data_IF_508101032354
#
_entry.id   IF_508101032354
#
_cell.length_a   1.000
_cell.length_b   1.000
_cell.length_c   1.000
_cell.angle_alpha   90.00
_cell.angle_beta   90.00
_cell.angle_gamma   90.00
#
_symmetry.space_group_name_H-M   'P 1'
#
loop_
_entity.id
_entity.type
_entity.pdbx_description
1 polymer ?
#
# COMPACT_ATOMS: atom_id res chain seq x y z
N UNK A 1 -17.95 -2.13 7.17
CA UNK A 1 -17.72 -0.63 7.77
C UNK A 1 -16.64 0.29 6.81
N UNK A 2 -16.86 1.84 6.07
CA UNK A 2 -15.67 2.07 5.19
C UNK A 2 -14.64 2.43 5.83
N UNK A 3 -13.31 2.22 5.47
CA UNK A 3 -11.71 2.32 5.62
C UNK A 3 -11.68 3.92 4.71
N UNK A 4 -12.15 3.58 3.77
CA UNK A 4 -11.41 4.81 2.97
C UNK A 4 -12.57 5.20 2.22
N UNK A 5 -13.12 6.27 1.34
CA UNK A 5 -14.07 7.03 1.15
C UNK A 5 -13.35 8.14 0.47
N UNK A 6 -13.96 8.89 -1.31
CA UNK A 6 -13.14 9.31 -1.69
C UNK A 6 -13.84 10.08 -2.48
N UNK A 7 -14.23 11.41 -2.72
CA UNK A 7 -15.53 12.21 -2.99
C UNK A 7 -14.77 13.46 -4.15
N UNK A 8 -14.78 13.02 -5.44
CA UNK A 8 -14.31 14.02 -6.23
C UNK A 8 -12.23 13.77 -6.25
N UNK A 9 -11.85 13.48 -5.61
CA UNK A 9 -10.41 13.31 -5.61
C UNK A 9 -9.76 13.43 -6.37
N UNK A 10 -9.35 14.65 -6.65
CA UNK A 10 -8.42 15.77 -8.01
C UNK A 10 -7.07 16.13 -7.56
N UNK A 11 -5.89 15.31 -8.34
CA UNK A 11 -4.98 16.32 -7.97
C UNK A 11 -4.51 16.70 -9.57
N UNK A 12 -3.86 17.92 -9.97
CA UNK A 12 -3.39 18.99 -10.99
C UNK A 12 -2.27 19.14 -10.51
N UNK A 13 -0.94 19.31 -11.52
CA UNK A 13 -0.02 19.71 -11.35
C UNK A 13 0.55 20.16 -12.94
N UNK A 14 0.27 21.61 -12.36
CA UNK A 14 0.13 22.47 -13.61
C UNK A 14 -0.60 22.19 -14.95
N UNK A 15 -0.31 21.68 -15.91
CA UNK A 15 -0.89 21.28 -17.27
C UNK A 15 -1.67 19.36 -17.38
N UNK A 16 -0.89 19.14 -15.90
CA UNK A 16 -1.20 17.86 -15.99
C UNK A 16 -2.11 17.50 -14.76
N UNK A 17 -3.12 16.98 -15.31
CA UNK A 17 -4.50 16.09 -14.47
C UNK A 17 -3.94 14.56 -13.96
N UNK A 18 -2.62 14.84 -12.87
CA UNK A 18 -2.61 13.75 -12.55
C UNK A 18 -3.12 12.80 -11.75
N UNK A 19 -4.67 12.77 -11.48
CA UNK A 19 -5.54 12.48 -10.60
C UNK A 19 -6.85 13.25 -11.09
N UNK A 20 -8.14 12.82 -11.41
CA UNK A 20 -8.94 13.26 -12.02
C UNK A 20 -10.66 12.52 -11.28
N UNK A 21 -10.83 13.22 -10.02
CA UNK A 21 -12.41 13.29 -9.40
C UNK A 21 -12.80 11.57 -9.49
N UNK A 22 -11.40 11.16 -8.80
CA UNK A 22 -11.72 9.82 -8.22
C UNK A 22 -12.84 9.52 -7.28
N UNK A 23 -13.88 8.72 -7.35
CA UNK A 23 -14.75 8.21 -6.18
C UNK A 23 -14.57 7.12 -6.31
N UNK A 24 -14.03 6.27 -4.70
CA UNK A 24 -13.61 5.31 -4.61
C UNK A 24 -14.27 4.87 -2.65
N UNK A 25 -14.71 3.68 -2.83
CA UNK A 25 -14.93 3.37 -1.27
C UNK A 25 -14.29 1.75 -1.23
N UNK A 26 -13.40 1.81 0.26
CA UNK A 26 -12.77 0.86 0.27
C UNK A 26 -13.08 0.24 1.95
N UNK A 27 -13.15 -0.70 1.89
CA UNK A 27 -13.90 -1.99 3.08
C UNK A 27 -13.13 -1.68 4.40
N UNK A 28 -13.23 -1.98 5.42
CA UNK A 28 -12.25 -2.30 6.61
C UNK A 28 -11.88 -3.72 6.52
N UNK A 29 -10.66 -3.47 6.43
CA UNK A 29 -9.68 -4.93 5.99
C UNK A 29 -9.91 -5.82 5.07
N UNK A 30 -10.22 -4.59 3.92
CA UNK A 30 -10.36 -5.09 2.83
C UNK A 30 -8.77 -5.12 2.04
N UNK A 31 -8.27 -6.13 1.37
CA UNK A 31 -6.75 -5.74 0.43
C UNK A 31 -7.51 -5.25 -0.74
N UNK A 32 -7.19 -4.27 -1.13
CA UNK A 32 -7.49 -3.24 -2.71
C UNK A 32 -6.54 -2.98 -3.08
N UNK A 33 -6.42 -3.47 -4.40
CA UNK A 33 -5.40 -2.75 -5.11
C UNK A 33 -5.78 -1.78 -6.33
N UNK A 34 -5.21 -0.95 -6.49
CA UNK A 34 -4.71 0.32 -7.74
C UNK A 34 -3.71 -0.61 -9.01
N UNK A 35 -4.63 -0.82 -9.22
CA UNK A 35 -4.01 -1.25 -10.75
C UNK A 35 -3.99 -0.31 -12.30
N UNK A 36 -2.88 -0.53 -12.76
CA UNK A 36 -2.68 0.48 -13.73
C UNK A 36 -1.46 0.73 -14.51
N UNK A 37 -0.78 0.99 -15.57
CA UNK A 37 0.50 1.20 -16.27
C UNK A 37 1.05 2.53 -15.28
N UNK A 38 2.14 2.68 -15.51
CA UNK A 38 3.11 4.10 -15.00
C UNK A 38 2.24 5.62 -15.55
N UNK A 39 2.22 6.17 -14.74
CA UNK A 39 1.81 7.92 -14.88
C UNK A 39 0.35 7.32 -15.14
N UNK A 40 -0.51 6.34 -14.72
CA UNK A 40 -2.03 6.17 -14.78
C UNK A 40 -2.50 6.81 -13.32
N UNK A 41 -1.44 7.25 -12.10
CA UNK A 41 -2.26 8.57 -11.04
C UNK A 41 -1.95 7.40 -9.75
N UNK A 42 -1.49 6.25 -9.69
CA UNK A 42 -1.52 5.10 -8.31
C UNK A 42 -0.69 6.11 -7.21
N UNK A 43 0.31 6.28 -7.59
CA UNK A 43 1.27 6.86 -6.27
C UNK A 43 0.95 8.01 -6.21
N UNK A 44 0.34 9.06 -7.08
CA UNK A 44 -0.30 10.28 -6.54
C UNK A 44 -1.86 10.19 -5.71
N UNK A 45 -2.50 9.43 -5.99
CA UNK A 45 -3.23 8.85 -4.95
C UNK A 45 -3.03 8.80 -3.37
N UNK A 46 -2.18 7.24 -3.48
CA UNK A 46 -1.84 7.49 -2.14
C UNK A 46 -0.94 8.33 -1.42
N UNK A 47 -0.18 9.35 -2.29
CA UNK A 47 0.29 10.53 -1.95
C UNK A 47 -0.94 11.19 -1.03
N UNK A 48 -1.95 11.57 -1.69
CA UNK A 48 -3.31 12.09 -1.58
C UNK A 48 -3.40 12.00 -0.04
N UNK A 49 -4.15 10.36 0.18
CA UNK A 49 -4.55 9.48 0.82
C UNK A 49 -3.85 9.20 2.08
N UNK A 50 -1.99 9.27 2.24
CA UNK A 50 -1.40 9.44 2.95
C UNK A 50 -1.09 11.06 3.29
N UNK A 51 -2.10 11.79 2.87
CA UNK A 51 -1.28 13.49 3.19
C UNK A 51 0.00 13.96 2.83
N UNK A 52 0.58 12.97 2.26
CA UNK A 52 1.35 13.71 1.84
C UNK A 52 1.97 14.51 0.76
N UNK A 53 0.32 14.80 -0.22
CA UNK A 53 -0.26 15.60 -1.26
C UNK A 53 -1.19 16.34 -0.84
N UNK A 54 -1.75 17.69 -0.89
CA UNK A 54 -2.98 18.13 -0.21
C UNK A 54 -3.62 17.97 -2.18
N UNK A 55 -5.02 17.29 -1.94
CA UNK A 55 -5.74 17.82 -3.12
C UNK A 55 -5.78 19.07 -3.85
N UNK A 56 -6.26 18.56 -5.44
CA UNK A 56 -6.10 20.02 -5.61
C UNK A 56 -7.91 20.67 -5.35
N UNK A 57 -8.28 19.77 -5.54
CA UNK A 57 -9.96 19.25 -5.35
C UNK A 57 -10.82 17.82 -5.31
N UNK A 58 -11.99 18.31 -4.19
CA UNK A 58 -12.57 16.61 -3.58
C UNK A 58 -11.80 16.71 -2.29
N UNK A 59 -12.14 16.05 -1.77
CA UNK A 59 -11.55 14.92 -0.54
C UNK A 59 -11.78 13.70 -0.75
N UNK A 60 -11.14 12.98 0.91
CA UNK A 60 -10.81 11.61 1.04
C UNK A 60 -10.99 11.69 2.73
N UNK A 61 -11.86 10.39 3.15
CA UNK A 61 -12.44 10.31 4.32
C UNK A 61 -11.29 8.61 5.32
N UNK A 62 -10.75 8.68 5.59
CA UNK A 62 -9.71 7.59 6.11
C UNK A 62 -10.03 7.74 8.02
N UNK A 63 -10.57 6.54 7.93
CA UNK A 63 -11.43 5.83 9.06
C UNK A 63 -12.58 7.51 10.08
N UNK A 64 -13.38 7.97 8.70
CA UNK A 64 -13.89 8.83 9.20
C UNK A 64 -13.60 10.31 9.43
N UNK A 65 -12.00 10.40 8.40
CA UNK A 65 -11.02 11.45 9.31
C UNK A 65 -11.12 12.22 7.81
N UNK A 66 -11.31 13.43 7.44
CA UNK A 66 -10.84 14.38 6.52
C UNK A 66 -9.61 14.50 6.28
N UNK A 67 -8.89 14.06 4.86
CA UNK A 67 -7.52 14.48 4.86
C UNK A 67 -7.00 15.77 4.13
N UNK A 68 -8.14 16.67 4.26
CA UNK A 68 -8.05 18.05 3.95
C UNK A 68 -7.94 18.80 5.45
N UNK A 69 -9.02 18.82 6.68
CA UNK A 69 -9.31 19.33 7.27
C UNK A 69 -8.73 18.67 8.77
N UNK A 70 -8.62 17.54 8.59
CA UNK A 70 -8.01 16.54 9.72
C UNK A 70 -6.90 15.87 9.44
N UNK A 71 -5.63 16.24 8.90
CA UNK A 71 -4.58 15.18 7.94
C UNK A 71 -3.85 15.10 9.28
N UNK A 72 -3.44 15.55 10.55
CA UNK A 72 -3.00 14.91 11.66
C UNK A 72 -3.40 14.11 12.25
N UNK A 73 -4.91 13.74 12.42
CA UNK A 73 -5.46 12.75 13.01
C UNK A 73 -5.51 11.49 11.75
N UNK A 74 -5.21 11.88 10.74
CA UNK A 74 -5.38 11.04 9.57
C UNK A 74 -4.19 10.04 9.64
N UNK A 75 -2.90 11.02 9.59
CA UNK A 75 -1.64 10.13 9.87
C UNK A 75 -1.08 8.94 11.12
N UNK A 76 -2.12 9.62 12.34
CA UNK A 76 -1.99 8.45 13.22
C UNK A 76 -2.69 7.31 13.27
N UNK A 77 -3.26 7.13 11.55
CA UNK A 77 -4.18 6.07 11.80
C UNK A 77 -3.36 5.08 10.48
N UNK A 78 -2.36 6.04 9.83
CA UNK A 78 -2.25 5.19 8.54
C UNK A 78 -0.60 4.93 9.16
N UNK A 79 -0.03 3.91 7.76
CA UNK A 79 1.21 3.73 7.76
C UNK A 79 1.47 3.64 6.14
N UNK A 80 2.73 3.72 5.31
CA UNK A 80 3.37 3.70 4.36
C UNK A 80 4.63 3.36 4.41
N UNK A 81 4.56 1.64 3.46
CA UNK A 81 5.81 1.55 2.84
C UNK A 81 5.79 1.59 1.31
N UNK A 82 6.78 2.96 1.02
CA UNK A 82 7.17 3.75 -0.28
C UNK A 82 7.50 2.55 -1.10
N UNK A 83 7.33 2.85 -2.40
CA UNK A 83 8.27 2.26 -3.45
C UNK A 83 9.98 1.90 -3.36
N UNK A 84 10.19 3.12 -2.75
CA UNK A 84 11.94 2.84 -2.10
C UNK A 84 11.88 2.72 -0.85
N UNK A 85 12.48 1.41 -0.78
CA UNK A 85 12.46 0.83 0.82
C UNK A 85 13.38 2.11 2.16
N UNK A 86 12.53 2.33 3.14
CA UNK A 86 12.80 3.56 3.68
C UNK A 86 13.46 2.73 5.02
N UNK A 87 14.56 1.91 4.65
CA UNK A 87 15.76 0.90 5.74
C UNK A 87 16.61 1.64 5.93
N UNK A 88 17.26 1.91 7.17
CA UNK A 88 18.31 2.67 7.21
C UNK A 88 19.68 1.94 7.14
N UNK A 89 20.56 1.58 6.39
CA UNK A 89 21.37 0.75 5.83
C UNK A 89 22.66 0.35 6.56
N UNK A 90 22.78 1.22 7.41
CA UNK A 90 24.18 0.81 8.57
C UNK A 90 23.40 0.56 9.94
N UNK A 91 21.94 0.17 10.41
CA UNK A 91 21.54 0.03 11.36
C UNK A 91 21.01 -1.45 10.87
N UNK A 92 21.18 -2.62 12.01
CA UNK A 92 20.66 -3.80 11.54
C UNK A 92 19.04 -3.44 11.77
N UNK A 93 18.72 -5.09 11.31
CA UNK A 93 16.95 -5.38 11.32
C UNK A 93 15.91 -4.74 12.74
N UNK A 94 16.71 -5.20 13.62
CA UNK A 94 16.22 -5.08 14.82
C UNK A 94 16.52 -3.53 14.98
N UNK A 95 17.13 -2.60 14.89
CA UNK A 95 17.62 -1.73 14.98
C UNK A 95 16.92 -0.53 13.98
N UNK A 96 16.43 -0.75 13.21
CA UNK A 96 15.50 -0.07 12.09
C UNK A 96 13.94 -0.33 12.86
N UNK A 97 13.69 -1.37 13.51
CA UNK A 97 12.51 -1.59 13.81
C UNK A 97 12.39 -0.26 15.46
N UNK A 98 13.36 -0.46 16.19
CA UNK A 98 13.85 0.20 17.32
C UNK A 98 13.85 1.55 17.03
N UNK A 99 14.54 2.28 15.93
CA UNK A 99 13.88 3.47 15.72
C UNK A 99 12.73 3.68 15.37
N UNK A 100 12.15 2.93 14.36
CA UNK A 100 10.59 3.45 14.32
C UNK A 100 9.96 3.65 15.54
N UNK A 101 10.09 2.69 16.60
CA UNK A 101 9.39 2.48 17.85
C UNK A 101 9.93 3.94 18.62
N UNK A 102 11.26 4.42 18.40
CA UNK A 102 11.40 5.72 19.09
C UNK A 102 10.84 6.77 18.12
N UNK A 103 10.58 6.72 17.45
CA UNK A 103 9.59 8.01 16.47
C UNK A 103 8.28 8.09 16.84
N UNK A 104 7.77 6.94 17.44
CA UNK A 104 6.26 6.91 17.64
C UNK A 104 6.46 7.04 18.86
N UNK A 105 7.04 7.12 19.40
CA UNK A 105 7.19 7.49 20.80
C UNK A 105 7.19 6.71 22.56
N UNK A 106 7.63 5.76 21.79
CA UNK A 106 6.90 4.07 22.20
C UNK A 106 7.96 4.10 23.55
N UNK A 107 7.40 3.75 24.98
CA UNK A 107 8.17 3.18 25.88
C UNK A 107 9.09 1.98 25.29
N UNK A 108 9.98 1.71 26.65
CA UNK A 108 11.37 1.16 25.93
C UNK A 108 10.54 -0.40 26.22
N UNK A 109 9.49 -0.82 26.95
CA UNK A 109 9.17 -1.96 27.10
C UNK A 109 8.06 -2.29 26.43
N UNK A 110 7.43 -1.09 25.69
CA UNK A 110 6.28 -1.05 24.52
C UNK A 110 7.28 -1.33 23.26
N UNK A 111 8.64 -0.89 22.99
CA UNK A 111 9.11 -0.71 21.79
C UNK A 111 9.80 -2.36 21.59
N UNK A 112 10.13 -2.56 23.08
CA UNK A 112 10.67 -3.97 22.90
C UNK A 112 9.73 -5.28 22.60
N UNK A 113 8.79 -4.67 23.09
CA UNK A 113 7.40 -6.16 22.73
C UNK A 113 7.14 -6.45 21.43
N UNK A 114 6.64 -4.87 21.19
CA UNK A 114 6.66 -4.62 19.44
C UNK A 114 7.36 -5.12 18.46
N UNK A 115 8.92 -4.52 18.85
CA UNK A 115 9.95 -5.48 17.64
C UNK A 115 9.99 -6.95 18.00
N UNK A 116 10.01 -7.18 19.11
CA UNK A 116 10.07 -8.88 19.35
C UNK A 116 8.54 -9.49 18.45
N UNK A 117 7.97 -8.67 18.64
CA UNK A 117 6.05 -9.29 17.65
C UNK A 117 6.89 -9.05 16.61
N UNK A 118 7.41 -7.95 15.69
CA UNK A 118 7.21 -7.75 14.31
C UNK A 118 8.46 -8.58 13.83
N UNK A 119 9.77 -9.09 15.12
CA UNK A 119 10.93 -9.52 13.58
C UNK A 119 10.45 -11.32 13.91
N UNK A 120 9.23 -11.88 14.64
CA UNK A 120 9.02 -13.14 14.86
C UNK A 120 7.86 -13.32 13.46
N UNK A 121 6.66 -11.99 13.52
CA UNK A 121 5.40 -12.12 12.75
C UNK A 121 6.08 -12.43 11.27
N UNK A 122 7.53 -11.39 11.04
CA UNK A 122 7.93 -11.30 9.69
C UNK A 122 8.78 -12.06 9.33
N UNK A 123 9.46 -13.15 10.12
CA UNK A 123 10.61 -13.78 10.08
C UNK A 123 11.45 -13.82 9.89
N UNK A 124 12.16 -12.55 10.89
CA UNK A 124 13.44 -11.82 10.38
C UNK A 124 14.33 -12.11 11.69
N UNK A 125 14.26 -13.17 12.84
CA UNK A 125 14.81 -13.53 13.78
C UNK A 125 16.09 -14.10 12.98
N UNK A 126 16.47 -15.11 12.44
CA UNK A 126 17.96 -15.28 12.28
C UNK A 126 18.70 -13.96 11.42
N UNK A 127 17.95 -13.18 11.04
CA UNK A 127 18.48 -11.69 10.46
C UNK A 127 18.75 -10.44 11.12
N UNK A 128 17.74 -10.54 12.71
CA UNK A 128 17.57 -9.70 13.20
C UNK A 128 18.65 -8.58 13.46
N UNK A 129 20.32 -9.19 13.90
CA UNK A 129 21.29 -8.22 14.00
C UNK A 129 22.06 -8.28 12.97
N UNK A 130 21.32 -8.45 11.17
CA UNK A 130 22.68 -8.08 10.12
C UNK A 130 21.98 -6.74 9.92
N UNK A 131 23.38 -6.06 9.68
CA UNK A 131 22.77 -4.91 8.97
C UNK A 131 21.46 -4.72 7.05
N UNK A 132 20.91 -3.83 7.40
CA UNK A 132 19.61 -3.89 7.15
C UNK A 132 20.63 -3.54 5.26
N UNK A 133 21.53 -3.04 4.93
CA UNK A 133 22.49 -2.86 3.90
C UNK A 133 22.85 -4.08 3.13
N UNK A 134 22.66 -4.88 3.89
CA UNK A 134 23.16 -6.38 3.31
C UNK A 134 22.52 -7.52 3.05
N UNK A 135 21.40 -6.99 2.96
CA UNK A 135 19.82 -8.10 3.24
C UNK A 135 19.50 -7.99 1.52
N UNK A 136 19.08 -8.72 0.95
CA UNK A 136 18.78 -8.84 -0.54
C UNK A 136 17.67 -7.61 -0.29
N UNK A 137 16.62 -7.37 -1.46
CA UNK A 137 15.96 -6.36 -1.51
C UNK A 137 14.34 -6.97 -1.11
N UNK A 138 14.55 -8.46 -0.94
CA UNK A 138 13.11 -8.75 -0.41
C UNK A 138 13.19 -9.16 0.58
N UNK A 139 14.23 -9.15 1.34
CA UNK A 139 14.62 -8.55 2.63
C UNK A 139 14.39 -7.16 3.39
N UNK A 140 14.89 -6.19 2.47
CA UNK A 140 15.14 -5.01 2.91
C UNK A 140 13.15 -4.39 2.56
N UNK A 141 12.70 -5.11 2.08
CA UNK A 141 11.47 -4.67 1.47
C UNK A 141 10.47 -5.60 2.58
N UNK A 142 10.60 -6.83 3.18
CA UNK A 142 10.13 -7.36 4.43
C UNK A 142 10.16 -6.68 5.50
N UNK A 143 11.28 -5.86 5.60
CA UNK A 143 11.84 -5.11 7.11
C UNK A 143 11.26 -3.70 7.24
N UNK A 144 10.95 -3.64 5.42
CA UNK A 144 10.58 -1.89 5.60
C UNK A 144 8.70 -1.51 5.77
N UNK A 145 7.80 -2.89 5.03
CA UNK A 145 6.67 -3.50 5.80
C UNK A 145 6.53 -3.35 7.09
N UNK A 146 7.35 -4.01 8.02
CA UNK A 146 7.40 -4.49 9.44
C UNK A 146 7.98 -2.97 10.26
N UNK A 147 8.59 -2.07 9.45
CA UNK A 147 8.73 -0.60 9.76
C UNK A 147 7.67 0.18 9.84
N UNK A 148 6.93 -0.08 8.89
CA UNK A 148 4.91 0.26 8.84
C UNK A 148 4.32 0.44 9.90
N UNK A 149 4.18 -1.04 10.35
CA UNK A 149 3.63 -1.37 10.92
C UNK A 149 3.63 -1.45 12.65
N UNK A 150 4.95 -0.80 12.94
CA UNK A 150 5.35 -1.01 14.30
C UNK A 150 4.35 0.19 14.94
N UNK A 151 3.18 1.15 14.56
CA UNK A 151 2.52 1.69 14.93
C UNK A 151 0.96 1.16 15.09
N UNK A 152 0.97 -0.04 14.51
CA UNK A 152 -0.37 -0.56 14.72
C UNK A 152 -1.27 0.38 13.68
N UNK A 153 -1.14 0.34 12.56
CA UNK A 153 -2.12 1.46 11.98
C UNK A 153 -3.27 0.98 11.53
N UNK A 154 -4.40 1.38 11.65
CA UNK A 154 -6.00 0.96 10.98
C UNK A 154 -5.69 0.29 8.96
N UNK A 155 -5.04 1.25 8.66
CA UNK A 155 -4.51 1.21 6.93
C UNK A 155 -3.18 1.56 6.43
N UNK A 156 -2.85 0.47 5.91
CA UNK A 156 -1.83 0.37 5.00
C UNK A 156 -1.42 0.73 3.77
N UNK A 157 -0.65 1.45 3.40
CA UNK A 157 -0.60 1.64 1.85
C UNK A 157 1.02 0.93 1.74
N UNK A 158 0.41 0.21 0.30
CA UNK A 158 2.08 -0.31 0.17
C UNK A 158 2.38 0.11 -1.59
N UNK A 159 3.07 0.63 -1.94
CA UNK A 159 3.38 1.12 -3.21
C UNK A 159 4.21 0.52 -3.63
N UNK A 160 3.58 -0.26 -4.85
CA UNK A 160 4.46 -1.44 -5.90
C UNK A 160 5.67 -2.13 -4.82
N UNK A 161 5.15 -3.06 -3.94
CA UNK A 161 5.47 -3.53 -2.71
C UNK A 161 6.75 -4.78 -3.39
N UNK A 162 6.68 -5.19 -5.08
CA UNK A 162 7.29 -6.22 -5.15
C UNK A 162 8.22 -5.73 -6.48
N UNK A 163 8.28 -4.37 -6.90
CA UNK A 163 9.20 -4.39 -7.83
C UNK A 163 10.56 -4.33 -7.52
N UNK A 164 10.89 -5.04 -8.62
CA UNK A 164 12.15 -5.40 -9.07
C UNK A 164 12.68 -6.72 -8.14
N UNK A 165 12.11 -7.27 -7.44
CA UNK A 165 11.97 -8.92 -6.50
C UNK A 165 11.90 -9.38 -8.10
N UNK A 166 12.74 -11.12 -7.12
CA UNK A 166 12.89 -12.74 -8.52
C UNK A 166 11.50 -13.20 -7.74
N UNK A 167 11.45 -14.04 -8.35
CA UNK A 167 10.35 -14.64 -8.47
C UNK A 167 9.80 -15.29 -6.97
N UNK A 168 10.77 -15.62 -6.26
CA UNK A 168 10.89 -16.66 -5.18
C UNK A 168 10.76 -15.45 -3.85
N UNK A 169 11.21 -13.95 -3.80
CA UNK A 169 10.88 -13.07 -3.41
C UNK A 169 10.12 -12.11 -2.95
N UNK A 170 8.86 -12.49 -4.14
CA UNK A 170 8.13 -11.76 -4.43
C UNK A 170 6.84 -12.85 -3.83
N UNK A 171 6.75 -14.47 -4.09
CA UNK A 171 6.04 -15.25 -3.77
C UNK A 171 5.95 -15.09 -2.07
N UNK A 172 7.52 -15.42 -1.15
CA UNK A 172 7.76 -15.07 0.37
C UNK A 172 6.84 -13.64 0.66
N UNK A 173 7.01 -12.74 -0.34
CA UNK A 173 6.34 -11.11 -0.05
C UNK A 173 5.05 -11.25 0.14
N UNK A 174 4.36 -11.67 -0.91
CA UNK A 174 2.96 -12.00 -1.07
C UNK A 174 2.03 -13.01 0.19
N UNK A 175 2.64 -14.06 0.61
CA UNK A 175 2.38 -15.00 1.73
C UNK A 175 2.27 -13.73 3.05
N UNK A 176 3.85 -12.81 3.39
CA UNK A 176 3.32 -11.89 4.31
C UNK A 176 2.21 -11.17 4.38
N UNK A 177 2.22 -10.52 2.94
CA UNK A 177 1.16 -9.21 2.72
C UNK A 177 -0.40 -10.09 3.00
N UNK A 178 -0.68 -11.49 2.21
CA UNK A 178 -1.54 -11.78 2.96
C UNK A 178 -1.90 -12.51 3.74
N UNK A 179 -0.60 -12.64 5.05
CA UNK A 179 -0.93 -13.01 6.94
C UNK A 179 -2.26 -11.72 7.60
N UNK A 180 -1.77 -10.20 6.66
CA UNK A 180 -1.96 -8.99 7.36
C UNK A 180 -3.50 -8.89 6.67
N UNK A 181 -4.12 -9.39 5.74
CA UNK A 181 -5.16 -9.34 5.38
C UNK A 181 -6.43 -9.86 6.58
N UNK A 182 -7.55 -9.01 6.62
CA UNK A 182 -8.60 -9.07 7.72
C UNK A 182 -8.51 -8.17 8.96
N UNK A 183 -6.64 -8.12 9.19
CA UNK A 183 -6.55 -7.52 10.13
C UNK A 183 -6.82 -6.35 10.19
N UNK A 184 -5.71 -5.74 8.92
CA UNK A 184 -5.76 -4.10 8.83
C UNK A 184 -6.36 -3.93 7.08
N UNK A 185 -6.70 -3.13 7.05
CA UNK A 185 -6.57 -2.46 5.74
C UNK A 185 -5.49 -2.35 4.73
N UNK A 186 -5.46 -3.14 3.88
CA UNK A 186 -4.31 -2.62 2.77
C UNK A 186 -5.07 -2.14 1.73
N UNK A 187 -3.78 -0.81 1.18
CA UNK A 187 -4.00 -0.64 -0.37
C UNK A 187 -2.80 -0.36 -0.94
N UNK A 188 -2.75 -1.44 -1.73
CA UNK A 188 -1.45 -1.75 -2.97
C UNK A 188 -1.49 -0.65 -4.28
N UNK A 189 -0.79 -0.26 -4.44
CA UNK A 189 -0.51 -0.33 -5.96
C UNK A 189 0.31 -1.24 -6.60
N UNK A 190 -0.02 -1.54 -7.67
CA UNK A 190 0.94 -2.62 -8.39
C UNK A 190 0.59 -2.08 -10.15
N UNK A 191 1.83 -2.73 -11.13
CA UNK A 191 1.01 -2.44 -12.08
C UNK A 191 1.47 -4.23 -13.11
N UNK A 192 1.53 -5.23 -11.57
CA UNK A 192 1.51 -6.73 -12.03
C UNK A 192 0.10 -7.11 -12.19
N UNK A 193 -0.34 -7.28 -12.98
CA UNK A 193 -1.70 -7.87 -13.20
C UNK A 193 -1.38 -8.93 -12.01
N UNK A 194 -1.02 -10.30 -12.35
CA UNK A 194 -0.52 -11.58 -11.29
C UNK A 194 -0.87 -10.81 -9.91
N UNK A 195 -0.04 -10.00 -9.22
CA UNK A 195 0.01 -9.43 -8.27
C UNK A 195 -1.38 -8.92 -7.58
N UNK A 196 -1.96 -8.04 -8.43
CA UNK A 196 -3.18 -7.52 -8.08
C UNK A 196 -4.71 -8.78 -8.23
N UNK A 197 -4.23 -9.87 -9.15
CA UNK A 197 -5.35 -11.16 -8.87
C UNK A 197 -5.06 -12.15 -7.66
N UNK A 198 -3.97 -11.91 -7.49
CA UNK A 198 -3.78 -12.89 -6.43
C UNK A 198 -4.15 -12.84 -4.88
N UNK A 199 -3.84 -11.39 -4.49
CA UNK A 199 -3.86 -10.72 -3.51
C UNK A 199 -5.12 -10.12 -3.23
N UNK A 200 -5.86 -9.60 -4.10
CA UNK A 200 -7.17 -8.50 -3.44
C UNK A 200 -8.00 -9.02 -3.27
N UNK A 201 -8.88 -8.53 -2.52
CA UNK A 201 -10.55 -8.53 -2.98
C UNK A 201 -11.26 -8.03 -3.63
N UNK A 202 -10.61 -6.70 -4.09
CA UNK A 202 -11.10 -5.98 -5.27
C UNK A 202 -9.98 -5.15 -5.79
N UNK A 203 -9.66 -4.84 -6.93
CA UNK A 203 -8.93 -3.97 -8.13
C UNK A 203 -10.07 -3.07 -8.78
N UNK A 204 -9.14 -1.72 -8.49
CA UNK A 204 -8.90 -0.11 -9.14
C UNK A 204 -8.61 -0.48 -11.20
N UNK A 205 -8.93 -0.34 -11.47
CA UNK A 205 -8.31 -0.23 -12.91
C UNK A 205 -8.14 1.11 -13.24
N UNK A 206 -6.84 2.20 -13.19
CA UNK A 206 -6.72 3.37 -13.42
C UNK A 206 -5.93 3.58 -14.81
N UNK A 207 -6.42 4.63 -15.14
CA UNK A 207 -5.51 5.00 -16.91
C UNK A 207 -5.81 6.95 -16.97
N UNK A 208 -4.50 7.00 -17.16
CA UNK A 208 -4.54 8.29 -17.38
C UNK A 208 -5.06 9.21 -15.92
N UNK A 209 -5.05 8.94 -14.57
CA UNK A 209 -5.48 9.70 -13.67
C UNK A 209 -7.11 9.28 -13.23
N UNK A 210 -8.02 9.09 -14.13
CA UNK A 210 -9.18 8.02 -13.97
C UNK A 210 -9.12 6.74 -13.52
N UNK A 211 -10.43 6.54 -12.61
CA UNK A 211 -10.67 4.98 -12.64
C UNK A 211 -11.80 4.47 -13.63
N UNK A 212 -11.12 3.77 -13.97
CA UNK A 212 -12.03 2.99 -15.52
C UNK A 212 -13.10 1.49 -15.08
N UNK A 213 -12.49 1.37 -13.82
CA UNK A 213 -13.49 0.06 -13.39
C UNK A 213 -13.18 -0.13 -11.75
N UNK A 214 -13.93 -0.65 -10.89
CA UNK A 214 -13.70 -1.60 -9.41
C UNK A 214 -14.76 -3.20 -9.65
N UNK A 215 -14.06 -3.59 -9.37
CA UNK A 215 -14.64 -5.11 -8.90
C UNK A 215 -13.36 -5.81 -7.84
N UNK A 216 -14.16 -7.27 -8.21
CA UNK A 216 -13.34 -8.66 -8.51
C UNK A 216 -12.71 -8.88 -9.38
N UNK A 217 -11.60 -9.99 -8.98
CA UNK A 217 -11.04 -10.27 -10.37
C UNK A 217 -11.72 -10.71 -11.63
N UNK A 218 -13.16 -11.81 -10.23
CA UNK A 218 -13.99 -12.56 -11.45
C UNK A 218 -14.59 -11.31 -11.75
N UNK A 219 -15.53 -10.46 -11.75
CA UNK A 219 -16.26 -9.82 -12.26
C UNK A 219 -15.22 -8.38 -13.37
N UNK A 220 -14.34 -8.42 -12.98
CA UNK A 220 -13.60 -7.76 -13.88
C UNK A 220 -13.36 -8.64 -15.42
N UNK A 221 -12.85 -9.78 -14.86
CA UNK A 221 -13.33 -11.21 -16.19
C UNK A 221 -14.37 -11.07 -16.83
N UNK A 222 -15.43 -11.03 -16.39
CA UNK A 222 -16.62 -11.22 -16.85
C UNK A 222 -17.34 -10.15 -17.33
N UNK A 223 -16.55 -8.99 -17.00
CA UNK A 223 -17.45 -7.52 -18.21
C UNK A 223 -16.67 -7.42 -19.07
N UNK A 224 -15.04 -8.10 -19.13
CA UNK A 224 -14.05 -8.01 -20.31
C UNK A 224 -14.75 -9.28 -21.45
N UNK A 225 -15.59 -9.91 -20.68
CA UNK A 225 -15.85 -11.15 -21.44
C UNK A 225 -14.59 -12.09 -21.60
N UNK A 226 -13.64 -12.26 -20.91
CA UNK A 226 -12.38 -13.07 -21.15
C UNK A 226 -11.86 -14.02 -19.35
N UNK A 227 -11.86 -15.09 -19.77
CA UNK A 227 -11.35 -15.97 -18.38
C UNK A 227 -10.09 -15.32 -18.17
N UNK A 228 -8.98 -14.49 -18.47
CA UNK A 228 -7.44 -14.42 -18.42
C UNK A 228 -8.03 -12.84 -17.67
N UNK A 229 -7.03 -12.44 -16.33
CA UNK A 229 -7.30 -11.62 -16.05
C UNK A 229 -6.32 -10.15 -16.32
N UNK A 230 -4.91 -10.66 -17.37
CA UNK A 230 -4.44 -9.88 -17.48
C UNK A 230 -5.05 -9.32 -19.19
N UNK A 231 -6.27 -10.39 -20.26
CA UNK A 231 -6.37 -10.19 -21.49
C UNK A 231 -7.65 -8.93 -20.58
N UNK A 232 -8.37 -9.28 -19.70
CA UNK A 232 -9.16 -8.16 -19.43
C UNK A 232 -9.23 -7.03 -18.77
N UNK A 233 -7.64 -6.87 -18.26
CA UNK A 233 -7.30 -5.67 -18.01
C UNK A 233 -6.63 -4.94 -19.41
N UNK A 234 -6.27 -5.39 -20.13
CA UNK A 234 -5.88 -4.81 -21.79
C UNK A 234 -7.21 -4.29 -22.51
N UNK A 235 -8.45 -5.01 -22.69
CA UNK A 235 -9.32 -5.01 -22.83
C UNK A 235 -10.46 -3.25 -22.22
N UNK A 236 -9.87 -3.79 -20.96
CA UNK A 236 -10.52 -2.11 -20.35
C UNK A 236 -10.04 -1.13 -20.47
N UNK A 237 -8.33 -1.58 -20.71
CA UNK A 237 -7.48 -0.06 -20.57
C UNK A 237 -7.97 0.29 -22.10
N UNK A 238 -7.71 -0.52 -23.19
CA UNK A 238 -8.25 -0.32 -24.39
C UNK A 238 -9.18 0.68 -24.48
N UNK A 239 -10.37 0.45 -23.95
CA UNK A 239 -11.41 0.86 -24.74
C UNK A 239 -11.97 2.53 -23.51
N UNK A 240 -11.50 2.29 -22.30
CA UNK A 240 -11.49 4.06 -21.42
C UNK A 240 -10.12 4.83 -21.63
#
# INVERSE_FOLDING_TARGET
MEAITTIDLTKKYKDLTAVDRLNLTIESGELFSLLGVNGAGKTTTIKMLSCLTKPTNGNAFLDGKSIVNESTAVKETIAVSPQETAVAPNLTVKENLELMAGVHRFSRDESKTRVSALIEQFGLVEIANKKAGKLSGGWQRRLSIAMALICEPKILFLDEPTLGLDVLARSDLWDTIRSLKGKITIILTTHYMEEAEALSDRVAIMKSGKLLLVGTANEIKEKAGTDKFDEAFVRIVKEG
#
